data_IF_391133934732
#
_entry.id   IF_391133934732
#
_cell.length_a   1.000
_cell.length_b   1.000
_cell.length_c   1.000
_cell.angle_alpha   90.00
_cell.angle_beta   90.00
_cell.angle_gamma   90.00
#
_symmetry.space_group_name_H-M   'P 1'
#
loop_
_entity.id
_entity.type
_entity.pdbx_description
1 polymer ?
#
# COMPACT_ATOMS: atom_id res chain seq x y z
N UNK A 1 -36.03 13.15 -6.81
CA UNK A 1 -34.74 13.89 -6.10
C UNK A 1 -33.54 13.76 -5.97
N UNK A 2 -33.65 12.01 -5.25
CA UNK A 2 -31.71 11.89 -5.33
C UNK A 2 -30.89 11.63 -6.76
N UNK A 3 -32.01 11.16 -7.54
CA UNK A 3 -31.30 10.90 -9.03
C UNK A 3 -30.84 12.61 -9.68
N UNK A 4 -32.04 13.57 -9.32
CA UNK A 4 -31.11 14.86 -10.13
C UNK A 4 -30.15 15.01 -9.80
N UNK A 5 -29.79 14.56 -8.29
CA UNK A 5 -28.88 15.13 -6.87
C UNK A 5 -27.65 15.12 -7.93
N UNK A 6 -27.48 13.09 -8.08
CA UNK A 6 -26.40 12.65 -8.58
C UNK A 6 -26.14 13.14 -9.97
N UNK A 7 -27.29 13.39 -11.11
CA UNK A 7 -26.82 13.75 -12.32
C UNK A 7 -25.80 15.73 -11.85
N UNK A 8 -26.07 16.32 -11.19
CA UNK A 8 -25.39 17.25 -10.75
C UNK A 8 -24.03 17.26 -10.45
N UNK A 9 -23.83 16.10 -9.71
CA UNK A 9 -22.39 15.42 -8.70
C UNK A 9 -21.36 14.69 -9.96
N UNK A 10 -22.21 14.21 -10.71
CA UNK A 10 -21.24 13.39 -11.61
C UNK A 10 -20.13 14.07 -12.36
N UNK A 11 -20.42 15.49 -13.40
CA UNK A 11 -19.50 16.30 -13.58
C UNK A 11 -17.97 16.65 -12.23
N UNK A 12 -18.82 16.46 -11.16
CA UNK A 12 -17.80 17.70 -10.15
C UNK A 12 -16.35 16.41 -10.01
N UNK A 13 -16.47 15.32 -10.36
CA UNK A 13 -15.38 14.33 -9.90
C UNK A 13 -14.25 14.69 -10.73
N UNK A 14 -13.52 15.74 -11.36
CA UNK A 14 -12.70 16.43 -11.75
C UNK A 14 -12.24 17.04 -10.28
N UNK A 15 -13.14 17.42 -9.01
CA UNK A 15 -12.48 17.97 -7.80
C UNK A 15 -11.71 16.82 -7.28
N UNK A 16 -11.84 15.36 -7.40
CA UNK A 16 -11.21 14.67 -6.61
C UNK A 16 -9.55 14.83 -7.33
N UNK A 17 -8.75 14.71 -5.22
CA UNK A 17 -7.69 14.61 -5.94
C UNK A 17 -7.05 16.14 -5.64
N UNK A 18 -8.13 17.23 -5.81
CA UNK A 18 -7.83 18.63 -5.76
C UNK A 18 -7.86 19.36 -4.28
N UNK A 19 -7.45 20.38 -4.50
CA UNK A 19 -7.94 21.32 -3.13
C UNK A 19 -9.07 21.82 -2.71
N UNK A 20 -10.22 20.91 -3.35
CA UNK A 20 -10.98 21.35 -3.57
C UNK A 20 -12.41 19.78 -2.84
N UNK A 21 -11.39 18.80 -2.99
CA UNK A 21 -11.81 17.97 -2.48
C UNK A 21 -11.78 17.42 -1.30
N UNK A 22 -13.37 17.89 -0.28
CA UNK A 22 -13.51 17.51 0.76
C UNK A 22 -13.65 15.92 1.59
N UNK A 23 -13.40 15.37 0.42
CA UNK A 23 -13.83 14.19 0.72
C UNK A 23 -12.42 13.34 1.01
N UNK A 24 -11.54 13.71 0.30
CA UNK A 24 -10.68 13.49 0.40
C UNK A 24 -9.72 14.13 1.66
N UNK A 25 -10.04 15.18 2.27
CA UNK A 25 -9.86 15.28 3.95
C UNK A 25 -9.51 14.56 4.88
N UNK A 26 -10.32 13.59 5.19
CA UNK A 26 -10.37 12.63 5.74
C UNK A 26 -8.97 11.84 6.17
N UNK A 27 -8.72 11.32 6.99
CA UNK A 27 -7.66 10.77 7.88
C UNK A 27 -7.43 9.21 6.85
N UNK A 28 -8.31 8.56 6.88
CA UNK A 28 -8.98 7.39 6.25
C UNK A 28 -8.23 7.76 4.92
N UNK A 29 -8.82 8.59 4.02
CA UNK A 29 -8.52 8.70 2.74
C UNK A 29 -7.21 9.15 2.41
N UNK A 30 -6.52 9.84 3.22
CA UNK A 30 -5.48 10.21 3.39
C UNK A 30 -4.27 9.39 3.40
N UNK A 31 -4.39 8.35 4.24
CA UNK A 31 -3.98 7.27 4.30
C UNK A 31 -3.80 6.05 3.61
N UNK A 32 -5.04 6.47 2.78
CA UNK A 32 -5.06 4.95 1.79
C UNK A 32 -4.12 5.74 0.72
N UNK A 33 -4.56 6.79 0.43
CA UNK A 33 -3.29 7.45 -0.96
C UNK A 33 -2.00 7.37 -0.66
N UNK A 34 -1.66 7.69 1.04
CA UNK A 34 -0.15 7.67 1.12
C UNK A 34 0.25 5.98 1.14
N UNK A 35 -0.54 5.06 1.10
CA UNK A 35 -0.21 3.49 1.08
C UNK A 35 0.13 3.39 -0.38
N UNK A 36 -0.47 3.94 -1.39
CA UNK A 36 0.16 3.98 -2.82
C UNK A 36 1.47 3.90 -3.10
N UNK A 37 1.95 5.45 -2.34
CA UNK A 37 3.10 5.83 -2.81
C UNK A 37 4.03 4.92 -1.99
N UNK A 38 3.66 4.32 -0.55
CA UNK A 38 4.93 3.68 0.13
C UNK A 38 4.43 2.50 -0.54
N UNK A 39 3.52 1.94 -0.88
CA UNK A 39 3.80 -0.08 -1.91
C UNK A 39 4.79 0.53 -3.37
N UNK A 40 4.37 1.71 -4.04
CA UNK A 40 5.61 1.76 -5.25
C UNK A 40 6.54 1.80 -4.69
N UNK A 41 6.83 2.91 -3.53
CA UNK A 41 8.52 2.93 -3.52
C UNK A 41 9.17 1.62 -2.78
N UNK A 42 8.36 0.44 -2.06
CA UNK A 42 8.72 -0.62 -1.43
C UNK A 42 8.93 -1.62 -2.35
N UNK A 43 8.29 -1.56 -3.84
CA UNK A 43 8.31 -2.12 -4.91
C UNK A 43 9.93 -1.78 -5.54
N UNK A 44 9.32 -0.46 -6.08
CA UNK A 44 11.05 -0.22 -6.62
C UNK A 44 12.46 -0.29 -6.24
N UNK A 45 12.09 -0.56 -4.39
CA UNK A 45 13.63 -0.43 -3.49
C UNK A 45 13.71 -3.10 -4.14
N UNK A 46 12.33 -3.04 -3.90
CA UNK A 46 12.47 -4.56 -4.14
C UNK A 46 13.12 -5.08 -5.59
N UNK A 47 12.99 -4.33 -6.18
CA UNK A 47 13.29 -4.58 -7.59
C UNK A 47 14.78 -4.11 -8.33
N UNK A 48 15.27 -3.17 -7.04
CA UNK A 48 17.31 -2.91 -7.54
C UNK A 48 17.75 -4.16 -6.74
N UNK A 49 17.19 -5.03 -6.02
CA UNK A 49 17.98 -5.90 -5.91
C UNK A 49 17.58 -7.65 -5.86
N UNK A 50 16.19 -7.92 -6.46
CA UNK A 50 16.15 -8.44 -7.11
C UNK A 50 16.73 -9.75 -7.80
N UNK A 51 16.96 -11.02 -7.00
CA UNK A 51 17.74 -12.24 -7.27
C UNK A 51 16.67 -13.65 -7.13
N UNK A 52 17.34 -14.35 -7.73
CA UNK A 52 16.69 -15.54 -7.69
C UNK A 52 16.98 -15.93 -6.34
N UNK A 53 17.64 -15.60 -5.40
CA UNK A 53 17.67 -16.62 -3.98
C UNK A 53 16.44 -15.68 -3.35
N UNK A 54 16.12 -14.55 -3.72
CA UNK A 54 15.05 -13.29 -2.70
C UNK A 54 14.39 -13.09 -3.25
N UNK A 55 13.78 -13.54 -4.11
CA UNK A 55 12.50 -13.72 -5.16
C UNK A 55 10.92 -14.04 -4.24
N UNK A 56 10.95 -15.09 -3.52
CA UNK A 56 10.49 -15.70 -3.05
C UNK A 56 9.93 -14.83 -1.50
N UNK A 57 10.97 -13.81 -1.12
CA UNK A 57 10.87 -12.63 0.17
C UNK A 57 10.16 -11.63 -0.77
N UNK A 58 10.17 -11.39 -1.98
CA UNK A 58 10.07 -10.00 -2.48
C UNK A 58 8.47 -10.19 -2.88
N UNK A 59 8.33 -11.25 -3.47
CA UNK A 59 7.11 -12.05 -3.51
C UNK A 59 6.40 -12.04 -2.11
N UNK A 60 6.27 -12.18 -0.85
CA UNK A 60 5.93 -11.86 -0.41
C UNK A 60 5.31 -11.04 0.51
N UNK A 61 6.54 -9.15 0.34
CA UNK A 61 6.41 -8.18 0.45
C UNK A 61 5.19 -7.70 -0.01
N UNK A 62 5.50 -8.07 -1.41
CA UNK A 62 4.48 -7.66 -2.58
C UNK A 62 2.89 -8.14 -2.56
N UNK A 63 2.91 -9.04 -1.87
CA UNK A 63 1.70 -9.62 -1.72
C UNK A 63 1.01 -8.96 -0.27
N UNK A 64 1.41 -8.74 0.68
CA UNK A 64 1.14 -7.36 1.75
C UNK A 64 -0.03 -7.06 1.88
N UNK A 65 -0.25 -5.60 0.49
CA UNK A 65 -1.21 -4.95 0.57
C UNK A 65 -2.92 -5.82 0.32
N UNK A 66 -2.97 -7.04 -0.34
CA UNK A 66 -3.40 -7.90 -0.53
C UNK A 66 -4.64 -7.92 0.98
N UNK A 67 -3.68 -7.78 2.34
CA UNK A 67 -4.55 -8.15 3.35
C UNK A 67 -4.89 -6.72 3.76
N UNK A 68 -4.88 -5.72 2.85
CA UNK A 68 -6.04 -4.76 3.68
C UNK A 68 -7.10 -4.43 3.21
N UNK A 69 -8.22 -5.17 3.30
CA UNK A 69 -9.63 -5.00 2.67
C UNK A 69 -10.41 -4.82 3.84
N UNK A 70 -11.60 -4.55 3.29
CA UNK A 70 -13.04 -4.20 4.35
C UNK A 70 -13.31 -2.68 4.37
N UNK A 71 -14.27 -2.40 5.17
CA UNK A 71 -14.34 -0.53 5.96
C UNK A 71 -13.99 -0.23 6.81
N UNK A 72 -13.70 0.97 6.91
CA UNK A 72 -13.60 1.72 8.64
C UNK A 72 -12.98 0.85 9.31
N UNK A 73 -13.05 0.64 10.75
CA UNK A 73 -12.60 0.06 11.46
C UNK A 73 -11.85 -1.49 11.14
N UNK A 74 -12.63 -2.25 10.52
CA UNK A 74 -12.21 -3.31 9.63
C UNK A 74 -10.53 -3.43 8.73
N UNK A 75 -10.86 -1.87 8.45
CA UNK A 75 -9.79 -2.06 7.14
C UNK A 75 -8.23 -1.41 7.81
N UNK A 76 -8.74 -0.35 9.02
CA UNK A 76 -7.56 0.51 9.87
C UNK A 76 -7.12 -0.60 11.09
N UNK A 77 -8.29 -1.71 10.96
CA UNK A 77 -7.05 -2.58 11.89
C UNK A 77 -6.53 -3.70 11.18
N UNK A 78 -6.50 -3.79 9.64
CA UNK A 78 -5.91 -4.47 9.20
C UNK A 78 -4.57 -4.19 8.76
N UNK A 79 -4.98 -2.30 8.04
CA UNK A 79 -4.06 -2.08 7.54
C UNK A 79 -2.72 -1.91 9.12
N UNK A 80 -3.17 -1.41 10.21
CA UNK A 80 -2.39 -1.78 11.21
C UNK A 80 -1.69 -3.50 11.43
N UNK A 81 -2.12 -4.06 11.51
CA UNK A 81 -1.52 -5.52 11.38
C UNK A 81 -0.70 -6.02 10.14
N UNK A 82 -0.85 -5.31 9.28
CA UNK A 82 -0.03 -5.52 7.97
C UNK A 82 1.21 -4.58 7.88
N UNK A 83 1.21 -3.27 8.49
CA UNK A 83 2.18 -2.09 8.70
C UNK A 83 3.50 -3.18 9.26
N UNK A 84 2.59 -4.16 10.47
CA UNK A 84 3.96 -4.50 11.19
C UNK A 84 4.21 -5.39 10.65
N UNK A 85 3.45 -6.29 9.84
CA UNK A 85 4.41 -7.48 8.95
C UNK A 85 5.37 -6.67 7.72
N UNK A 86 4.83 -5.59 7.47
CA UNK A 86 5.58 -5.09 6.32
C UNK A 86 6.85 -4.61 6.76
N UNK A 87 6.88 -3.82 7.87
CA UNK A 87 8.38 -3.50 8.84
C UNK A 87 9.22 -4.81 8.86
N UNK A 88 8.69 -5.43 9.14
CA UNK A 88 9.37 -6.76 9.43
C UNK A 88 10.02 -7.45 8.22
N UNK A 89 9.29 -7.84 7.43
CA UNK A 89 9.56 -8.08 6.16
C UNK A 89 10.61 -7.48 5.60
N UNK A 90 10.42 -6.34 5.34
CA UNK A 90 11.88 -5.07 4.54
C UNK A 90 12.74 -5.28 5.28
N UNK A 91 12.63 -5.01 7.13
CA UNK A 91 13.79 -5.47 7.68
C UNK A 91 14.62 -6.41 7.27
N UNK A 92 13.90 -7.53 7.28
CA UNK A 92 14.53 -9.07 6.48
C UNK A 92 15.43 -8.98 5.24
N UNK A 93 14.47 -8.30 4.59
CA UNK A 93 14.86 -7.87 3.15
C UNK A 93 16.34 -7.03 2.86
N UNK A 94 16.16 -6.48 4.15
CA UNK A 94 17.14 -4.86 4.04
C UNK A 94 18.85 -5.90 4.95
N UNK A 95 18.56 -6.70 5.31
CA UNK A 95 19.57 -7.79 5.87
C UNK A 95 20.90 -8.50 4.84
N UNK A 96 22.07 -7.98 4.61
CA UNK A 96 22.71 -8.19 3.83
C UNK A 96 22.77 -9.93 4.09
N UNK A 97 22.91 -10.90 2.71
CA UNK A 97 22.66 -11.84 1.96
C UNK A 97 23.65 -12.51 3.09
N UNK A 98 23.34 -13.28 4.18
CA UNK A 98 24.22 -14.57 4.63
C UNK A 98 23.95 -15.82 4.23
N UNK A 99 23.12 -15.75 3.01
CA UNK A 99 22.65 -17.52 2.65
C UNK A 99 23.78 -17.33 1.33
N UNK A 100 23.95 -16.06 0.73
CA UNK A 100 24.97 -16.89 -0.38
C UNK A 100 26.64 -17.61 0.04
N UNK A 101 26.95 -17.29 1.33
CA UNK A 101 27.75 -17.55 1.71
C UNK A 101 28.37 -19.41 2.03
N UNK A 102 27.29 -20.16 2.57
CA UNK A 102 26.73 -20.97 2.98
C UNK A 102 26.74 -22.27 2.61
N UNK A 103 27.02 -22.41 0.86
CA UNK A 103 26.73 -23.09 0.00
C UNK A 103 27.97 -22.93 -1.30
N UNK A 104 29.37 -22.78 -0.95
CA UNK A 104 30.10 -22.82 -1.57
C UNK A 104 31.49 -23.57 -0.50
#
# INVERSE_FOLDING_TARGET
>A
YMFTAFRLLAPLKFLRGTALDVFGRTEERRTERALIGEYRSTVEELLEHLDAGNHALATDIARLPEQIKGFGHVKERNLAATRSRWAALMAQWRQPNQGAEQAA
#
